data_IF_320089890033
#
_entry.id   IF_320089890033
#
_cell.length_a   1.000
_cell.length_b   1.000
_cell.length_c   1.000
_cell.angle_alpha   90.00
_cell.angle_beta   90.00
_cell.angle_gamma   90.00
#
_symmetry.space_group_name_H-M   'P 1'
#
loop_
_entity.id
_entity.type
_entity.pdbx_description
1 polymer ?
#
# COMPACT_ATOMS: atom_id res chain seq x y z
N UNK A 1 6.52 -15.85 -8.96
CA UNK A 1 7.56 -14.61 -8.85
C UNK A 1 6.83 -13.66 -8.73
N UNK A 2 6.73 -12.41 -7.40
CA UNK A 2 5.95 -11.40 -7.85
C UNK A 2 6.64 -10.05 -7.93
N UNK A 3 6.35 -8.98 -8.92
CA UNK A 3 6.90 -8.42 -9.62
C UNK A 3 7.10 -7.01 -8.70
N UNK A 4 8.16 -5.96 -8.98
CA UNK A 4 8.45 -5.12 -7.99
C UNK A 4 7.39 -3.96 -7.46
N UNK A 5 6.55 -4.26 -8.13
CA UNK A 5 5.40 -3.58 -8.12
C UNK A 5 4.55 -3.82 -6.99
N UNK A 6 4.26 -5.18 -7.07
CA UNK A 6 3.17 -6.29 -5.98
C UNK A 6 4.06 -5.83 -5.14
N UNK A 7 5.06 -5.95 -4.56
CA UNK A 7 5.94 -6.45 -3.39
C UNK A 7 6.26 -4.50 -3.01
N UNK A 8 5.91 -3.68 -3.72
CA UNK A 8 5.81 -2.46 -2.90
C UNK A 8 4.55 -1.81 -2.81
N UNK A 9 3.52 -2.86 -3.44
CA UNK A 9 1.62 -2.60 -2.85
C UNK A 9 1.80 -2.98 -1.47
N UNK A 10 2.40 -4.42 -1.33
CA UNK A 10 2.14 -5.28 0.26
C UNK A 10 2.86 -4.43 1.10
N UNK A 11 4.40 -4.05 0.87
CA UNK A 11 5.01 -3.27 1.98
C UNK A 11 4.70 -1.98 1.84
N UNK A 12 4.05 -0.81 1.41
CA UNK A 12 3.20 0.35 1.19
C UNK A 12 1.54 0.20 2.42
N UNK A 13 1.04 -1.15 2.44
CA UNK A 13 -0.04 -1.50 3.25
C UNK A 13 0.55 -1.56 4.17
N UNK A 14 1.26 -2.64 4.84
CA UNK A 14 2.09 -3.20 5.68
C UNK A 14 2.30 -2.33 6.42
N UNK A 15 3.07 -0.90 5.93
CA UNK A 15 3.55 0.30 6.81
C UNK A 15 2.34 0.95 7.01
N UNK A 16 1.18 1.19 5.66
CA UNK A 16 0.33 1.88 7.14
C UNK A 16 -0.51 1.64 7.90
N UNK A 17 -1.15 -0.55 7.69
CA UNK A 17 -1.25 -0.58 8.73
C UNK A 17 -0.85 -0.94 9.96
N UNK A 18 0.83 -0.98 10.18
CA UNK A 18 1.61 -1.40 11.45
C UNK A 18 1.75 0.21 11.87
N UNK A 19 1.82 1.57 11.19
CA UNK A 19 2.02 2.49 11.52
C UNK A 19 1.07 3.54 11.92
N UNK A 20 -0.45 3.24 11.22
CA UNK A 20 -1.62 3.98 11.13
C UNK A 20 -1.45 4.85 10.62
N UNK A 21 -0.28 5.10 9.36
CA UNK A 21 -0.07 6.12 8.90
C UNK A 21 -0.82 6.17 7.48
N UNK A 22 -0.79 7.90 7.58
CA UNK A 22 -1.77 8.43 5.98
C UNK A 22 -0.86 7.84 5.02
N UNK A 23 -1.72 8.02 3.51
CA UNK A 23 -1.47 7.53 2.45
C UNK A 23 0.11 8.85 2.27
N UNK A 24 -0.26 10.14 2.37
CA UNK A 24 0.58 10.82 2.53
C UNK A 24 2.10 10.75 2.74
N UNK A 25 1.79 10.22 4.31
CA UNK A 25 3.00 9.86 4.93
C UNK A 25 3.80 8.94 4.30
N UNK A 26 2.98 7.48 4.26
CA UNK A 26 3.88 6.73 3.08
C UNK A 26 4.50 6.91 2.07
N UNK A 27 3.85 8.10 1.11
CA UNK A 27 4.31 8.54 -0.19
C UNK A 27 5.87 8.83 0.44
N UNK A 28 5.60 9.80 1.21
CA UNK A 28 6.68 10.49 1.39
C UNK A 28 8.19 9.59 1.78
N UNK A 29 7.82 8.29 2.83
CA UNK A 29 8.62 7.71 3.85
C UNK A 29 8.95 6.79 2.40
N UNK A 30 8.49 6.42 1.23
CA UNK A 30 8.94 5.67 0.51
C UNK A 30 9.62 6.05 -1.13
N UNK A 31 9.77 7.67 -1.14
CA UNK A 31 9.83 8.41 -1.85
C UNK A 31 9.01 8.41 -3.10
N UNK A 32 7.66 8.03 -3.08
CA UNK A 32 6.51 7.88 -4.11
C UNK A 32 5.93 9.03 -4.20
N UNK A 33 4.88 8.85 -5.38
CA UNK A 33 3.86 10.23 -5.41
C UNK A 33 2.40 9.52 -4.80
N UNK A 34 1.86 10.35 -3.95
CA UNK A 34 0.68 10.07 -3.18
C UNK A 34 -0.31 9.10 -4.12
N UNK A 35 -0.42 9.24 -5.63
CA UNK A 35 -0.89 8.70 -6.58
C UNK A 35 -0.82 7.40 -6.78
N UNK A 36 0.97 6.99 -6.56
CA UNK A 36 1.43 6.02 -6.86
C UNK A 36 0.87 5.18 -5.57
N UNK A 37 1.14 5.54 -4.45
CA UNK A 37 0.15 5.26 -3.14
C UNK A 37 -1.06 4.45 -3.46
N UNK A 38 -2.22 5.42 -3.96
CA UNK A 38 -3.61 4.64 -3.97
C UNK A 38 -3.18 4.22 -4.71
N UNK A 39 -2.99 4.49 -6.38
CA UNK A 39 -3.08 2.97 -6.96
C UNK A 39 -2.26 1.88 -6.61
N UNK A 40 -1.21 1.42 -5.75
CA UNK A 40 -1.04 0.13 -5.58
C UNK A 40 -1.84 -0.11 -4.32
N UNK A 41 -2.03 0.47 -3.68
CA UNK A 41 -3.35 0.41 -2.43
C UNK A 41 -5.04 -0.14 -3.45
N UNK A 42 -5.20 0.64 -4.40
CA UNK A 42 -6.49 0.30 -4.68
C UNK A 42 -6.64 -0.34 -5.74
N UNK A 43 -5.24 -0.52 -6.52
CA UNK A 43 -5.67 -1.49 -7.95
C UNK A 43 -4.92 -2.36 -7.60
N UNK A 44 -3.94 -2.79 -6.97
CA UNK A 44 -3.05 -3.80 -7.08
C UNK A 44 -2.74 -4.61 -5.58
N UNK A 45 -2.99 -3.83 -5.12
CA UNK A 45 -3.00 -4.74 -3.37
C UNK A 45 -4.56 -5.41 -3.13
N UNK A 46 -5.68 -5.33 -3.82
CA UNK A 46 -6.42 -6.15 -3.63
C UNK A 46 -6.69 -7.56 -4.12
N UNK A 47 -6.01 -7.32 -5.40
CA UNK A 47 -5.34 -8.63 -6.40
C UNK A 47 -4.41 -9.72 -5.80
N UNK A 48 -3.43 -8.67 -4.83
CA UNK A 48 -2.35 -9.56 -4.82
C UNK A 48 -2.43 -10.37 -2.82
N UNK A 49 -3.34 -9.53 -2.06
CA UNK A 49 -3.14 -9.52 -0.90
C UNK A 49 -5.00 -8.83 -0.57
N UNK A 50 -5.78 -9.73 -0.64
CA UNK A 50 -7.13 -9.30 -0.17
C UNK A 50 -7.45 -9.17 1.07
N UNK A 51 -6.92 -9.79 2.09
CA UNK A 51 -7.16 -9.51 3.46
C UNK A 51 -6.15 -8.34 3.74
N UNK A 52 -4.52 -7.98 3.56
CA UNK A 52 -4.22 -6.89 3.58
C UNK A 52 -4.73 -5.27 3.31
N UNK A 53 -5.88 -5.74 2.04
CA UNK A 53 -6.37 -4.55 2.13
C UNK A 53 -7.59 -4.33 2.51
N UNK A 54 -8.21 -5.55 3.12
CA UNK A 54 -9.30 -4.61 4.02
C UNK A 54 -8.82 -4.24 5.43
N UNK A 55 -7.87 -4.94 5.85
CA UNK A 55 -7.22 -4.19 6.97
C UNK A 55 -7.20 -2.77 6.73
N UNK A 56 -6.31 -2.03 5.07
CA UNK A 56 -6.01 -0.66 5.11
C UNK A 56 -7.09 0.18 5.03
N UNK A 57 -8.41 -0.82 4.40
CA UNK A 57 -9.78 0.18 3.87
C UNK A 57 -10.38 0.02 5.70
N UNK A 58 -9.90 -0.47 6.62
CA UNK A 58 -10.61 -0.45 8.12
C UNK A 58 -9.94 0.54 8.57
N UNK A 59 -8.74 1.42 8.47
CA UNK A 59 -8.42 2.59 8.93
C UNK A 59 -8.86 3.81 8.49
#
# INVERSE_FOLDING_TARGET
>A
MRTDIEERAVRLAEYITENRATVRAAAKKFGVSKSTVHKDITERLEAVDPALFAEVRQL
#
